data_IF_020289008773
#
_entry.id   IF_020289008773
#
_cell.length_a   1.000
_cell.length_b   1.000
_cell.length_c   1.000
_cell.angle_alpha   90.00
_cell.angle_beta   90.00
_cell.angle_gamma   90.00
#
_symmetry.space_group_name_H-M   'P 1'
#
loop_
_entity.id
_entity.type
_entity.pdbx_description
1 polymer ?
#
# COMPACT_ATOMS: atom_id res chain seq x y z
N UNK A 1 24.70 14.70 23.35
CA UNK A 1 23.71 14.30 24.82
C UNK A 1 21.75 14.00 23.85
N UNK A 2 21.25 13.12 24.67
CA UNK A 2 19.82 12.15 23.70
C UNK A 2 18.81 12.54 24.78
N UNK A 3 17.66 13.08 24.39
CA UNK A 3 16.90 12.88 25.11
C UNK A 3 16.19 11.24 25.60
N UNK A 4 16.13 10.30 24.96
CA UNK A 4 15.35 9.31 25.03
C UNK A 4 16.28 8.34 24.40
N UNK A 5 16.14 7.15 24.66
CA UNK A 5 16.61 5.83 24.28
C UNK A 5 15.43 4.89 23.95
N UNK A 6 15.98 3.86 23.32
CA UNK A 6 15.05 2.70 22.26
C UNK A 6 15.88 1.80 21.76
N UNK A 7 15.83 0.12 22.23
CA UNK A 7 16.72 -0.57 21.09
C UNK A 7 16.19 -0.31 19.91
N UNK A 8 15.00 -0.12 19.28
CA UNK A 8 14.35 0.12 17.84
C UNK A 8 13.79 1.08 17.59
N UNK A 9 14.28 1.96 16.61
CA UNK A 9 13.47 3.08 16.48
C UNK A 9 13.21 3.23 14.84
N UNK A 10 11.70 3.16 14.58
CA UNK A 10 11.21 2.67 13.14
C UNK A 10 10.60 4.24 13.02
N UNK A 11 11.33 4.48 11.82
CA UNK A 11 10.34 5.61 10.83
C UNK A 11 9.65 5.63 9.43
N UNK A 12 8.18 5.41 10.03
CA UNK A 12 7.23 4.88 9.06
C UNK A 12 5.84 4.59 9.77
N UNK A 13 4.69 4.74 10.10
CA UNK A 13 3.76 4.59 10.35
C UNK A 13 2.29 3.59 9.79
N UNK A 14 3.26 3.22 8.23
CA UNK A 14 2.65 2.44 7.69
C UNK A 14 2.63 0.84 7.69
N UNK A 15 1.67 0.03 6.77
CA UNK A 15 2.06 -1.61 6.85
C UNK A 15 3.15 -2.27 7.32
N UNK A 16 4.57 -1.64 6.70
CA UNK A 16 5.98 -2.33 7.34
C UNK A 16 6.14 -1.61 8.68
N UNK A 17 6.07 -0.58 8.64
CA UNK A 17 6.64 -0.22 10.25
C UNK A 17 5.75 -0.41 11.32
N UNK A 18 4.33 -0.77 11.27
CA UNK A 18 3.55 -1.35 11.70
C UNK A 18 3.81 -2.97 11.96
N UNK A 19 3.74 -3.50 11.05
CA UNK A 19 4.30 -5.11 10.92
C UNK A 19 5.79 -5.26 11.54
N UNK A 20 6.36 -4.32 11.38
CA UNK A 20 7.54 -4.33 12.01
C UNK A 20 7.91 -4.21 13.62
N UNK A 21 7.03 -3.25 13.87
CA UNK A 21 6.64 -3.21 15.31
C UNK A 21 6.15 -4.07 16.04
N UNK A 22 4.80 -4.82 15.37
CA UNK A 22 4.39 -5.96 16.17
C UNK A 22 5.29 -7.02 15.93
N UNK A 23 6.24 -7.58 14.90
CA UNK A 23 6.71 -8.36 15.18
C UNK A 23 8.00 -8.51 16.05
N UNK A 24 8.70 -7.45 16.44
CA UNK A 24 9.76 -7.01 17.35
C UNK A 24 8.93 -6.83 18.69
N UNK A 25 7.86 -6.90 18.89
CA UNK A 25 6.77 -6.45 20.18
C UNK A 25 7.08 -8.12 20.21
N UNK A 26 6.80 -9.14 19.36
CA UNK A 26 6.62 -10.48 19.70
C UNK A 26 7.32 -11.19 20.08
N UNK A 27 8.79 -10.81 20.06
CA UNK A 27 10.34 -11.06 20.43
C UNK A 27 10.85 -10.57 21.70
N UNK A 28 9.69 -9.31 22.22
CA UNK A 28 10.42 -9.01 23.66
C UNK A 28 10.69 -7.66 23.59
N UNK A 29 11.56 -6.92 21.86
CA UNK A 29 12.05 -5.68 21.73
C UNK A 29 11.04 -4.72 21.70
N UNK A 30 11.45 -3.87 22.83
CA UNK A 30 10.73 -2.11 22.88
C UNK A 30 11.05 -1.52 21.51
N UNK A 31 9.84 -1.01 21.09
CA UNK A 31 10.00 0.22 19.87
C UNK A 31 9.59 1.16 20.05
N UNK A 32 9.69 2.65 19.34
CA UNK A 32 9.58 3.77 19.28
C UNK A 32 9.35 3.73 17.91
N UNK A 33 7.73 3.90 17.43
CA UNK A 33 7.48 4.12 16.03
C UNK A 33 7.10 5.82 15.87
N UNK A 34 7.93 6.09 14.94
CA UNK A 34 7.21 7.90 14.70
C UNK A 34 6.60 7.87 13.02
N UNK A 35 5.82 8.36 12.90
CA UNK A 35 5.13 8.56 11.79
C UNK A 35 4.64 10.22 11.54
N UNK A 36 4.78 11.07 10.31
CA UNK A 36 4.91 12.16 10.39
C UNK A 36 3.01 12.61 9.71
N UNK A 37 2.56 11.79 9.76
CA UNK A 37 0.99 12.09 9.67
C UNK A 37 0.14 11.87 10.62
N UNK A 38 -0.85 12.23 11.02
CA UNK A 38 -1.57 12.15 12.48
C UNK A 38 -2.16 11.08 12.57
N UNK A 39 -2.55 9.64 12.19
CA UNK A 39 -2.68 8.22 11.81
C UNK A 39 -2.70 7.44 11.01
N UNK A 40 -3.14 6.42 10.86
CA UNK A 40 -2.79 5.43 9.39
C UNK A 40 -3.86 5.97 8.58
N UNK A 41 -4.11 5.65 7.01
CA UNK A 41 -4.11 5.66 6.15
C UNK A 41 -5.69 5.97 6.06
N UNK A 42 -6.27 6.80 5.85
CA UNK A 42 -7.43 6.87 5.30
C UNK A 42 -8.31 6.31 4.18
N UNK A 43 -7.27 6.25 3.32
CA UNK A 43 -7.55 5.37 1.92
C UNK A 43 -7.37 3.67 1.96
N UNK A 44 -8.48 3.07 1.01
CA UNK A 44 -8.39 1.67 1.07
C UNK A 44 -7.27 1.57 0.01
N UNK A 45 -5.78 2.12 0.17
CA UNK A 45 -5.21 2.11 -1.31
C UNK A 45 -4.62 0.36 -2.00
N UNK A 46 -4.77 -0.49 -1.33
CA UNK A 46 -4.21 -1.38 -1.52
C UNK A 46 -5.34 -2.90 -0.77
N UNK A 47 -6.23 -3.33 -1.77
CA UNK A 47 -6.95 -3.74 -1.54
C UNK A 47 -7.23 -5.57 -1.67
N UNK A 48 -6.23 -5.82 -1.19
CA UNK A 48 -5.90 -7.73 -0.90
C UNK A 48 -4.68 -7.47 -0.32
N UNK A 49 -4.93 -8.83 0.42
CA UNK A 49 -3.92 -9.03 1.05
C UNK A 49 -3.58 -10.63 0.55
N UNK A 50 -2.33 -11.18 0.46
CA UNK A 50 -2.01 -12.50 -0.08
C UNK A 50 -1.66 -13.17 0.77
N UNK A 51 -1.68 -14.61 0.44
CA UNK A 51 -1.48 -15.84 1.31
C UNK A 51 -0.57 -15.89 2.08
N UNK A 52 0.77 -15.38 1.66
CA UNK A 52 2.02 -15.45 2.59
C UNK A 52 1.51 -14.37 3.77
N UNK A 53 0.80 -13.30 3.18
CA UNK A 53 0.77 -12.02 4.04
C UNK A 53 -0.20 -12.75 5.39
N UNK A 54 -0.95 -13.54 4.87
CA UNK A 54 -2.02 -13.67 6.16
C UNK A 54 -1.21 -15.17 6.98
N UNK A 55 -0.80 -15.74 6.80
CA UNK A 55 0.73 -16.76 7.49
C UNK A 55 1.28 -16.31 8.01
N UNK A 56 1.69 -14.98 7.80
CA UNK A 56 2.71 -14.45 8.79
C UNK A 56 2.11 -13.47 9.89
N UNK A 57 0.42 -12.60 9.64
CA UNK A 57 -0.83 -12.53 10.70
C UNK A 57 -1.00 -13.52 11.30
N UNK A 58 -1.26 -14.57 10.92
CA UNK A 58 -1.16 -15.95 11.81
C UNK A 58 -0.64 -15.90 12.64
N UNK A 59 0.91 -16.26 11.75
CA UNK A 59 1.94 -16.42 12.74
C UNK A 59 2.01 -15.38 13.99
N UNK A 60 1.44 -14.16 13.77
CA UNK A 60 1.51 -13.04 14.55
C UNK A 60 0.67 -13.28 15.50
N UNK A 61 -0.44 -14.42 15.58
CA UNK A 61 -1.42 -14.27 16.61
C UNK A 61 -2.55 -13.22 16.37
N UNK A 62 -2.94 -12.84 14.78
CA UNK A 62 -3.92 -12.17 14.79
C UNK A 62 -4.36 -12.63 13.55
N UNK A 63 -3.92 -13.09 13.03
CA UNK A 63 -4.91 -13.86 11.74
C UNK A 63 -6.57 -14.28 11.85
N UNK A 64 -7.03 -14.07 13.04
CA UNK A 64 -8.63 -14.19 13.15
C UNK A 64 -9.22 -12.82 12.69
N UNK A 65 -8.50 -11.51 13.28
CA UNK A 65 -8.59 -10.38 13.24
C UNK A 65 -8.98 -10.05 12.09
N UNK A 66 -7.50 -10.06 11.33
CA UNK A 66 -7.42 -9.96 9.57
C UNK A 66 -8.35 -10.31 9.12
N UNK A 67 -9.00 -11.45 9.48
CA UNK A 67 -9.91 -11.85 8.29
C UNK A 67 -11.22 -12.00 8.71
N UNK A 68 -11.30 -11.69 10.14
CA UNK A 68 -13.10 -10.62 10.15
C UNK A 68 -12.98 -9.40 9.52
N UNK A 69 -12.41 -8.80 8.72
CA UNK A 69 -12.00 -7.71 7.47
C UNK A 69 -12.36 -7.72 6.60
N UNK A 70 -12.84 -9.25 6.00
CA UNK A 70 -12.66 -9.93 4.51
C UNK A 70 -14.09 -9.43 4.32
N UNK A 71 -14.03 -8.61 2.77
CA UNK A 71 -14.62 -7.89 1.96
C UNK A 71 -15.88 -8.95 1.60
N UNK A 72 -16.93 -9.28 2.22
CA UNK A 72 -18.02 -10.20 1.39
C UNK A 72 -17.14 -11.08 0.74
N UNK A 73 -17.73 -11.69 0.30
CA UNK A 73 -16.69 -13.18 -0.63
C UNK A 73 -16.01 -12.73 -1.63
N UNK A 74 -15.02 -12.25 -0.90
CA UNK A 74 -13.77 -11.60 -1.72
C UNK A 74 -13.30 -12.78 -2.95
N UNK A 75 -13.20 -14.23 -2.11
CA UNK A 75 -12.45 -14.82 -2.91
C UNK A 75 -13.33 -14.84 -4.44
N UNK A 76 -14.65 -14.88 -4.62
CA UNK A 76 -15.31 -14.88 -6.20
C UNK A 76 -14.63 -13.60 -6.98
N UNK A 77 -14.52 -12.42 -6.10
CA UNK A 77 -14.39 -11.57 -6.65
C UNK A 77 -12.96 -11.25 -7.40
N UNK A 78 -11.73 -12.25 -6.58
CA UNK A 78 -10.39 -12.27 -7.44
C UNK A 78 -10.70 -13.96 -8.31
N UNK A 79 -11.78 -14.90 -8.32
CA UNK A 79 -11.64 -15.48 -9.09
C UNK A 79 -12.58 -15.13 -10.33
N UNK A 80 -13.08 -14.50 -10.44
CA UNK A 80 -13.46 -13.04 -11.53
C UNK A 80 -12.34 -12.09 -12.53
N UNK A 81 -11.49 -12.47 -11.86
CA UNK A 81 -10.25 -11.85 -12.26
C UNK A 81 -10.05 -10.65 -12.84
N UNK A 82 -9.57 -10.18 -13.95
CA UNK A 82 -9.20 -8.51 -14.59
C UNK A 82 -9.92 -8.68 -16.05
N UNK A 83 -10.56 -8.00 -16.48
CA UNK A 83 -11.70 -7.89 -17.25
C UNK A 83 -11.31 -6.15 -17.90
N UNK A 84 -11.49 -6.71 -19.79
CA UNK A 84 -11.80 -5.38 -20.13
C UNK A 84 -12.88 -5.59 -20.89
N UNK A 85 -13.81 -3.99 -20.86
CA UNK A 85 -15.10 -3.80 -21.63
C UNK A 85 -14.57 -2.23 -22.48
N UNK A 86 -15.32 -2.12 -23.40
CA UNK A 86 -15.66 -0.53 -23.92
C UNK A 86 -16.15 0.10 -22.91
N UNK A 87 -17.30 -0.12 -22.69
CA UNK A 87 -18.04 0.87 -21.60
C UNK A 87 -18.24 -0.28 -20.40
N UNK A 88 -18.65 0.49 -19.15
CA UNK A 88 -19.03 -0.52 -18.18
C UNK A 88 -20.51 -0.52 -17.79
N UNK A 89 -21.55 -0.18 -19.04
CA UNK A 89 -22.80 -0.27 -19.62
C UNK A 89 -22.49 -1.67 -20.43
N UNK A 90 -21.61 -2.19 -21.05
CA UNK A 90 -21.30 -3.46 -21.73
C UNK A 90 -20.60 -4.63 -21.32
N UNK A 91 -20.94 -4.45 -20.19
CA UNK A 91 -20.17 -5.48 -18.83
C UNK A 91 -20.56 -6.96 -19.02
N UNK A 92 -21.76 -7.15 -19.38
CA UNK A 92 -21.81 -8.82 -20.34
C UNK A 92 -21.02 -9.12 -21.19
N UNK A 93 -20.36 -8.46 -22.17
CA UNK A 93 -19.77 -8.35 -22.72
C UNK A 93 -18.15 -8.15 -22.56
N UNK A 94 -17.86 -8.40 -21.48
CA UNK A 94 -16.59 -8.46 -21.00
C UNK A 94 -15.23 -9.62 -21.35
N UNK A 95 -14.11 -8.63 -21.51
CA UNK A 95 -13.28 -9.75 -22.30
C UNK A 95 -12.13 -10.09 -20.91
N UNK A 96 -12.33 -11.66 -20.54
CA UNK A 96 -11.41 -11.67 -19.38
C UNK A 96 -9.74 -11.67 -19.95
N UNK A 97 -9.25 -10.66 -19.39
CA UNK A 97 -7.45 -10.54 -20.18
C UNK A 97 -7.28 -11.92 -18.83
N UNK A 98 -7.33 -12.20 -17.29
CA UNK A 98 -6.50 -12.81 -16.86
C UNK A 98 -7.39 -13.20 -15.83
N UNK A 99 -7.87 -14.77 -15.43
CA UNK A 99 -8.40 -15.35 -14.18
C UNK A 99 -7.04 -15.81 -13.66
N UNK A 100 -6.98 -16.13 -12.22
CA UNK A 100 -6.37 -16.41 -11.35
C UNK A 100 -6.36 -17.36 -10.98
N UNK A 101 -5.66 -18.77 -11.91
CA UNK A 101 -5.84 -20.43 -11.58
C UNK A 101 -6.09 -20.14 -9.57
N UNK A 102 -7.07 -20.62 -9.40
CA UNK A 102 -7.54 -20.63 -7.81
C UNK A 102 -6.96 -22.49 -7.66
N UNK A 103 -7.16 -23.16 -8.65
CA UNK A 103 -7.54 -24.99 -8.74
C UNK A 103 -5.53 -25.47 -8.44
N UNK A 104 -4.72 -24.39 -8.58
CA UNK A 104 -3.38 -25.25 -8.16
C UNK A 104 -3.05 -26.11 -6.88
N UNK A 105 -1.83 -26.85 -6.87
CA UNK A 105 -1.82 -27.41 -5.66
C UNK A 105 -2.09 -26.08 -4.42
N UNK A 106 -2.41 -26.65 -3.48
CA UNK A 106 -3.11 -25.71 -2.57
C UNK A 106 -1.28 -25.50 -1.43
N UNK A 107 -0.53 -24.80 -1.79
CA UNK A 107 0.55 -24.30 -1.04
C UNK A 107 0.62 -23.65 0.21
N UNK A 108 -0.77 -23.35 0.70
CA UNK A 108 -0.54 -22.31 1.67
C UNK A 108 -1.62 -22.53 2.27
N UNK A 109 -2.22 -22.94 4.00
CA UNK A 109 -3.59 -23.12 4.52
C UNK A 109 -3.88 -21.44 4.14
N UNK A 110 -3.59 -20.92 3.96
CA UNK A 110 -4.23 -19.19 3.62
C UNK A 110 -4.81 -19.05 2.44
N UNK A 111 -5.75 -17.91 2.14
CA UNK A 111 -6.54 -18.26 0.52
C UNK A 111 -5.82 -16.47 1.22
N UNK A 112 -5.82 -15.81 -0.47
CA UNK A 112 -5.92 -14.56 -0.67
C UNK A 112 -7.35 -13.41 -0.09
N UNK A 113 -7.22 -12.37 0.45
CA UNK A 113 -8.43 -12.08 0.55
C UNK A 113 -8.70 -10.62 0.29
N UNK A 114 -9.75 -10.40 0.34
CA UNK A 114 -9.77 -8.52 -0.16
C UNK A 114 -10.09 -7.84 1.49
N UNK A 115 -9.02 -6.76 1.49
CA UNK A 115 -9.09 -6.20 2.77
C UNK A 115 -8.93 -4.54 2.08
N UNK A 116 -9.07 -3.80 2.26
CA UNK A 116 -8.29 -2.24 2.18
C UNK A 116 -7.25 -1.76 3.34
N UNK A 117 -6.22 -1.23 2.89
CA UNK A 117 -5.44 -0.61 3.92
C UNK A 117 -5.69 0.16 5.07
N UNK A 118 -6.77 0.95 5.15
CA UNK A 118 -7.13 1.54 5.79
C UNK A 118 -7.65 0.83 7.13
N UNK A 119 -8.14 -0.36 6.93
CA UNK A 119 -8.39 -1.20 7.56
C UNK A 119 -7.68 -2.32 8.22
N UNK A 120 -6.99 -2.65 7.78
CA UNK A 120 -5.84 -3.64 8.39
C UNK A 120 -5.02 -2.93 9.30
N UNK A 121 -4.56 -1.79 8.59
CA UNK A 121 -3.54 -0.95 9.35
C UNK A 121 -3.96 -0.55 10.75
N UNK A 122 -5.17 -0.37 11.08
CA UNK A 122 -6.09 0.09 12.13
C UNK A 122 -5.57 -1.53 13.26
N UNK A 123 -5.83 -2.46 12.89
CA UNK A 123 -5.33 -4.14 13.44
C UNK A 123 -3.59 -4.11 13.50
N UNK A 124 -2.91 -3.42 13.25
CA UNK A 124 -1.72 -3.79 12.90
C UNK A 124 -1.23 -2.63 13.97
N UNK A 125 -1.72 -1.34 14.21
CA UNK A 125 -1.10 -0.72 15.14
C UNK A 125 -2.16 -0.86 16.63
N UNK A 126 -3.10 -1.33 16.64
CA UNK A 126 -3.36 -1.79 18.02
C UNK A 126 -2.68 -3.29 18.77
N UNK A 127 -2.55 -3.63 17.55
CA UNK A 127 -1.27 -5.07 18.29
C UNK A 127 0.02 -4.92 18.24
N UNK A 128 0.28 -3.51 17.31
CA UNK A 128 1.94 -3.25 17.78
C UNK A 128 1.81 -2.51 19.29
N UNK A 129 0.82 -1.85 19.59
CA UNK A 129 0.72 -1.23 20.98
C UNK A 129 0.74 -2.50 21.99
N UNK A 130 -0.11 -3.04 21.76
CA UNK A 130 -0.43 -4.34 22.34
C UNK A 130 1.04 -5.27 23.02
N UNK A 131 1.84 -5.29 21.84
CA UNK A 131 2.57 -5.87 22.01
C UNK A 131 3.99 -4.81 22.76
N UNK A 132 3.73 -3.78 22.93
CA UNK A 132 4.33 -2.73 23.98
C UNK A 132 5.63 -1.57 22.88
N UNK A 133 4.76 -1.49 22.02
CA UNK A 133 5.57 -0.38 20.54
C UNK A 133 4.85 0.82 20.92
N UNK A 134 5.92 1.88 21.22
CA UNK A 134 5.66 2.90 21.52
C UNK A 134 4.80 3.97 20.22
N UNK A 135 4.15 4.15 19.93
CA UNK A 135 3.75 4.73 18.15
C UNK A 135 3.20 6.24 18.59
N UNK A 136 4.54 7.14 17.40
CA UNK A 136 4.19 8.36 18.04
C UNK A 136 3.57 8.75 16.46
N UNK A 137 2.29 9.70 16.48
CA UNK A 137 2.13 10.38 14.81
C UNK A 137 1.90 11.56 14.90
N UNK A 138 2.21 12.33 13.84
CA UNK A 138 2.41 13.54 14.01
C UNK A 138 3.95 13.91 14.29
N UNK A 139 5.02 12.83 14.30
CA UNK A 139 6.13 13.42 14.50
C UNK A 139 7.18 12.56 13.32
N UNK A 140 7.89 13.87 12.60
CA UNK A 140 9.07 13.50 11.66
C UNK A 140 10.11 13.50 12.02
N UNK A 141 11.12 12.48 11.24
CA UNK A 141 12.41 12.51 11.24
C UNK A 141 12.80 13.78 10.75
N UNK A 142 13.99 14.29 11.10
CA UNK A 142 14.51 15.27 10.18
C UNK A 142 15.92 15.12 9.90
N UNK A 143 16.83 14.29 11.14
CA UNK A 143 17.90 13.81 10.90
C UNK A 143 18.47 12.35 11.51
N UNK A 144 19.42 12.13 10.80
CA UNK A 144 20.07 11.10 12.09
C UNK A 144 21.52 10.98 11.43
N UNK A 145 22.17 9.98 12.58
CA UNK A 145 23.83 10.26 12.70
C UNK A 145 24.03 8.71 13.08
N UNK A 146 25.25 8.11 12.94
CA UNK A 146 25.52 6.49 13.50
C UNK A 146 27.04 6.41 13.88
N UNK A 147 27.15 5.50 14.95
CA UNK A 147 28.47 5.39 15.08
C UNK A 147 28.31 3.36 15.10
N UNK A 148 29.64 2.94 15.76
CA UNK A 148 29.80 1.26 16.11
C UNK A 148 28.57 1.02 17.47
N UNK A 149 27.91 1.79 17.94
CA UNK A 149 27.08 1.31 19.21
C UNK A 149 25.78 1.81 18.62
N UNK A 150 25.34 2.66 17.83
CA UNK A 150 23.72 3.36 17.84
C UNK A 150 23.82 4.04 16.78
N UNK A 151 22.50 4.33 16.68
CA UNK A 151 21.93 5.66 15.85
C UNK A 151 21.52 6.80 16.67
N UNK A 152 21.95 8.15 16.41
CA UNK A 152 21.30 9.48 17.16
C UNK A 152 20.36 10.05 15.98
N UNK A 153 18.68 9.81 16.19
CA UNK A 153 17.87 10.44 15.25
C UNK A 153 17.68 11.68 16.07
N UNK A 154 17.30 12.66 14.91
CA UNK A 154 16.64 14.05 15.40
C UNK A 154 15.02 13.94 14.77
N UNK A 155 13.95 14.43 16.00
CA UNK A 155 12.99 14.13 15.31
C UNK A 155 12.07 15.68 15.46
N UNK A 156 10.82 15.64 14.73
CA UNK A 156 9.92 17.02 15.55
C UNK A 156 8.96 16.56 15.80
N UNK A 157 8.06 16.88 16.65
CA UNK A 157 6.46 17.38 16.92
C UNK A 157 6.11 18.20 16.28
N UNK A 158 5.19 17.66 14.91
CA UNK A 158 4.56 18.32 14.22
C UNK A 158 3.43 19.60 14.19
N UNK A 159 3.23 19.40 15.49
CA UNK A 159 2.06 20.46 16.26
C UNK A 159 2.66 21.64 17.24
N UNK A 160 3.90 21.34 17.86
CA UNK A 160 4.73 22.20 18.29
C UNK A 160 5.96 23.05 17.94
N UNK A 161 6.35 21.88 16.41
CA UNK A 161 7.86 22.34 16.39
C UNK A 161 9.20 21.67 17.51
N UNK A 162 8.43 21.23 18.73
CA UNK A 162 9.73 21.02 19.45
C UNK A 162 10.56 19.56 18.90
N UNK A 163 12.01 20.11 18.78
CA UNK A 163 13.05 18.55 18.47
C UNK A 163 13.46 17.57 20.09
N UNK A 164 13.61 16.48 19.53
CA UNK A 164 13.67 16.17 20.05
C UNK A 164 14.83 14.79 19.90
N UNK A 165 15.86 14.25 20.31
CA UNK A 165 17.20 13.43 20.20
C UNK A 165 17.03 11.96 20.56
N UNK A 166 16.53 10.92 20.03
CA UNK A 166 16.28 9.53 20.22
C UNK A 166 17.87 8.48 19.70
N UNK A 167 18.00 8.34 20.96
CA UNK A 167 19.09 7.12 20.82
C UNK A 167 18.69 5.69 20.95
N UNK A 168 18.96 5.26 19.37
CA UNK A 168 17.99 3.71 19.30
C UNK A 168 19.78 2.69 18.75
N UNK A 169 19.54 1.58 19.18
CA UNK A 169 20.56 0.72 18.77
C UNK A 169 20.62 0.21 17.05
N UNK A 170 19.37 0.48 16.67
CA UNK A 170 19.26 0.21 15.36
C UNK A 170 18.16 1.16 14.88
N UNK A 171 18.07 1.47 13.92
CA UNK A 171 17.09 2.25 12.62
C UNK A 171 16.11 1.89 11.75
N UNK A 172 15.09 1.92 11.83
CA UNK A 172 13.94 0.57 10.76
C UNK A 172 13.81 1.99 9.41
N UNK A 173 13.88 2.50 8.37
CA UNK A 173 13.45 3.11 7.50
C UNK A 173 12.02 2.50 7.10
N UNK A 174 10.77 2.87 7.52
CA UNK A 174 9.87 2.26 7.09
C UNK A 174 8.85 2.98 6.23
N UNK A 175 10.06 4.57 5.68
CA UNK A 175 9.17 5.60 5.56
C UNK A 175 9.09 5.66 3.63
N UNK A 176 8.55 4.55 2.84
CA UNK A 176 8.10 3.90 1.80
C UNK A 176 8.88 4.21 1.15
N UNK A 177 8.26 4.48 -0.14
CA UNK A 177 9.27 4.30 -1.98
C UNK A 177 10.13 5.79 -1.75
N UNK A 178 9.74 7.13 -1.29
CA UNK A 178 10.81 8.15 -1.21
C UNK A 178 10.87 8.06 0.18
N UNK A 179 11.78 7.02 0.56
CA UNK A 179 12.45 6.99 1.83
C UNK A 179 13.77 8.02 1.74
N UNK A 180 13.59 9.18 2.87
CA UNK A 180 14.61 10.38 2.78
C UNK A 180 15.64 9.10 3.83
N UNK A 181 15.02 7.94 4.59
CA UNK A 181 16.08 7.33 5.49
C UNK A 181 17.49 6.66 4.32
N UNK A 182 16.49 6.34 3.55
CA UNK A 182 17.58 5.39 2.59
C UNK A 182 18.38 6.68 1.76
N UNK A 183 17.80 7.56 1.58
CA UNK A 183 18.39 8.73 0.56
C UNK A 183 19.88 9.65 1.30
N UNK A 184 19.34 9.59 2.57
CA UNK A 184 20.30 10.26 3.26
C UNK A 184 21.63 9.23 3.82
N UNK A 185 21.73 8.20 3.43
CA UNK A 185 22.55 7.10 3.99
C UNK A 185 23.77 7.02 1.74
N UNK A 186 22.62 7.82 1.16
CA UNK A 186 23.04 7.92 -0.45
C UNK A 186 23.20 6.42 -1.22
N UNK A 187 22.31 5.65 -0.66
CA UNK A 187 21.52 4.32 -1.01
C UNK A 187 20.60 4.48 -2.56
N UNK A 188 21.71 4.53 -3.68
CA UNK A 188 20.60 4.71 -4.64
C UNK A 188 19.79 3.20 -4.98
N UNK A 189 18.61 3.62 -6.09
CA UNK A 189 17.86 2.55 -6.22
C UNK A 189 18.02 2.28 -8.12
N UNK A 190 18.43 1.10 -8.29
CA UNK A 190 18.77 0.63 -10.08
C UNK A 190 17.13 -0.15 -10.60
N UNK A 191 16.65 -0.22 -11.37
CA UNK A 191 15.64 -1.06 -12.35
C UNK A 191 15.35 0.06 -13.81
N UNK A 192 14.20 0.18 -14.19
CA UNK A 192 13.33 0.96 -15.28
C UNK A 192 12.89 2.43 -15.07
N UNK A 193 13.03 2.47 -13.49
CA UNK A 193 12.41 3.57 -13.29
C UNK A 193 11.02 3.54 -13.60
N UNK A 194 10.28 5.02 -13.60
CA UNK A 194 8.75 4.94 -13.22
C UNK A 194 8.34 4.20 -15.36
N UNK A 195 7.51 3.48 -14.98
CA UNK A 195 7.28 2.72 -15.73
C UNK A 195 5.65 3.71 -16.76
N UNK A 196 4.44 3.86 -15.45
CA UNK A 196 3.51 4.62 -15.64
C UNK A 196 3.43 5.77 -14.63
N UNK A 197 2.14 6.67 -14.97
CA UNK A 197 1.53 7.59 -13.85
C UNK A 197 0.32 7.82 -13.59
N UNK A 198 -0.80 7.54 -12.88
CA UNK A 198 -1.84 6.95 -12.16
C UNK A 198 -2.09 8.01 -11.18
N UNK A 199 -3.66 8.52 -11.60
CA UNK A 199 -4.39 9.35 -10.56
C UNK A 199 -5.56 8.07 -10.01
N UNK A 200 -5.51 7.97 -8.95
CA UNK A 200 -6.56 6.99 -8.30
C UNK A 200 -7.27 7.74 -7.18
N UNK A 201 -8.91 7.47 -7.95
CA UNK A 201 -10.15 8.59 -7.88
C UNK A 201 -10.88 7.80 -7.32
N UNK A 202 -11.26 7.99 -6.04
CA UNK A 202 -12.28 7.52 -4.69
C UNK A 202 -13.38 8.38 -5.04
N UNK A 203 -14.40 7.91 -5.62
CA UNK A 203 -16.16 8.02 -5.46
C UNK A 203 -16.94 7.08 -5.28
N UNK A 204 -18.07 8.38 -5.37
CA UNK A 204 -19.40 7.31 -5.40
C UNK A 204 -20.66 7.44 -6.34
N UNK A 205 -21.06 6.88 -6.83
CA UNK A 205 -22.09 6.57 -8.19
C UNK A 205 -22.70 5.07 -7.88
N UNK A 206 -23.56 5.59 -6.92
CA UNK A 206 -24.81 4.21 -6.79
C UNK A 206 -25.23 3.25 -7.97
N UNK A 207 -25.74 4.03 -9.19
CA UNK A 207 -25.67 3.31 -10.58
C UNK A 207 -24.85 2.77 -11.01
N UNK A 208 -23.78 2.74 -10.87
CA UNK A 208 -22.06 1.75 -11.14
C UNK A 208 -22.99 0.30 -10.86
N UNK A 209 -23.48 0.22 -9.57
CA UNK A 209 -23.43 -1.17 -9.39
C UNK A 209 -25.23 -1.85 -9.98
N UNK A 210 -25.45 -1.38 -10.57
CA UNK A 210 -26.57 -1.39 -11.50
C UNK A 210 -26.22 -1.73 -12.96
N UNK A 211 -24.89 -1.42 -13.54
CA UNK A 211 -24.55 -1.71 -14.60
C UNK A 211 -23.56 -2.96 -14.30
N UNK A 212 -22.91 -3.09 -13.28
CA UNK A 212 -22.11 -3.88 -13.40
C UNK A 212 -22.77 -4.92 -12.65
N UNK A 213 -23.98 -5.28 -12.26
CA UNK A 213 -24.60 -6.03 -11.87
C UNK A 213 -23.98 -7.09 -10.90
N UNK A 214 -24.14 -8.55 -10.72
CA UNK A 214 -23.25 -9.43 -10.51
C UNK A 214 -21.86 -9.44 -10.82
N UNK A 215 -21.37 -9.09 -11.79
CA UNK A 215 -19.98 -9.61 -11.91
C UNK A 215 -19.14 -9.19 -11.11
N UNK A 216 -18.40 -10.24 -10.46
CA UNK A 216 -17.32 -10.43 -9.67
C UNK A 216 -16.13 -10.22 -10.78
N UNK A 217 -14.66 -9.17 -10.12
CA UNK A 217 -13.70 -8.70 -10.81
C UNK A 217 -12.81 -7.73 -9.59
N UNK A 218 -11.70 -8.27 -10.09
CA UNK A 218 -11.07 -7.34 -8.97
C UNK A 218 -10.70 -6.25 -9.53
N UNK A 219 -10.51 -6.16 -10.75
CA UNK A 219 -9.85 -5.01 -11.74
C UNK A 219 -11.27 -5.04 -13.24
N UNK A 220 -11.64 -4.02 -13.93
CA UNK A 220 -12.33 -4.02 -14.98
C UNK A 220 -11.54 -2.71 -15.55
N UNK A 221 -11.01 -2.91 -17.12
CA UNK A 221 -10.65 -1.63 -17.23
C UNK A 221 -11.95 -1.28 -18.88
N UNK A 222 -12.39 -0.33 -18.56
CA UNK A 222 -12.72 0.48 -19.54
C UNK A 222 -11.98 1.14 -20.35
N UNK A 223 -11.85 1.03 -21.69
CA UNK A 223 -10.88 1.70 -23.20
C UNK A 223 -11.88 2.82 -23.83
N UNK A 224 -13.18 2.95 -23.65
CA UNK A 224 -13.74 4.36 -24.16
C UNK A 224 -13.42 5.22 -24.44
N UNK A 225 -13.57 6.26 -25.42
CA UNK A 225 -12.95 7.27 -26.39
C UNK A 225 -11.95 7.62 -25.72
N UNK A 226 -10.76 6.41 -26.19
CA UNK A 226 -9.60 6.23 -25.81
C UNK A 226 -8.64 6.82 -24.81
N UNK A 227 -9.30 6.77 -22.96
CA UNK A 227 -9.09 6.58 -21.96
C UNK A 227 -9.23 5.44 -21.62
N UNK A 228 -8.18 4.78 -20.87
CA UNK A 228 -7.85 3.37 -20.56
C UNK A 228 -8.22 3.92 -18.86
N UNK A 229 -9.24 3.34 -18.13
CA UNK A 229 -9.53 3.46 -16.73
C UNK A 229 -9.75 2.28 -16.17
N UNK A 230 -9.09 2.14 -15.33
CA UNK A 230 -9.18 1.04 -14.03
C UNK A 230 -10.28 0.84 -13.03
N UNK A 231 -11.13 0.17 -13.11
CA UNK A 231 -12.15 0.12 -12.06
C UNK A 231 -12.17 -1.31 -10.85
N UNK A 232 -11.52 -0.73 -9.70
CA UNK A 232 -11.84 -1.66 -8.68
C UNK A 232 -12.62 -1.36 -7.69
N UNK A 233 -13.45 -2.63 -6.89
CA UNK A 233 -14.39 -2.22 -5.82
C UNK A 233 -13.81 -2.54 -4.61
N UNK A 234 -13.72 -1.57 -4.06
CA UNK A 234 -13.29 -1.14 -2.44
C UNK A 234 -14.72 -1.43 -1.77
N UNK A 235 -14.71 -2.14 -0.60
CA UNK A 235 -15.39 -2.19 0.46
C UNK A 235 -17.26 -2.56 0.22
N UNK A 236 -17.01 -3.15 -1.09
CA UNK A 236 -18.48 -3.38 -1.19
C UNK A 236 -18.51 -2.28 -3.11
N UNK A 237 -19.35 -1.49 -2.67
CA UNK A 237 -19.48 -0.73 -3.51
C UNK A 237 -19.20 1.14 -3.40
N UNK A 238 -19.38 1.15 -2.75
CA UNK A 238 -18.76 3.01 -1.83
C UNK A 238 -17.72 2.76 -0.59
N UNK A 239 -16.34 3.31 -1.44
CA UNK A 239 -16.50 4.33 -2.70
C UNK A 239 -16.14 3.31 -3.74
N UNK A 240 -16.06 3.56 -4.87
CA UNK A 240 -15.11 3.06 -5.90
C UNK A 240 -13.78 3.76 -5.90
N UNK A 241 -13.49 2.99 -7.00
CA UNK A 241 -11.91 3.23 -7.05
C UNK A 241 -11.78 3.26 -8.75
N UNK A 242 -11.58 4.34 -9.53
CA UNK A 242 -11.06 4.54 -10.47
C UNK A 242 -9.36 4.97 -10.77
N UNK A 243 -8.51 4.57 -11.79
CA UNK A 243 -7.53 4.69 -11.73
C UNK A 243 -7.09 5.24 -13.30
N UNK A 244 -7.20 6.43 -14.06
CA UNK A 244 -6.83 6.89 -15.24
C UNK A 244 -5.13 6.87 -15.04
N UNK A 245 -4.68 6.53 -16.44
CA UNK A 245 -3.32 6.92 -16.55
C UNK A 245 -3.08 8.18 -17.24
N UNK A 246 -2.01 8.75 -16.70
CA UNK A 246 -2.17 10.14 -17.40
C UNK A 246 -0.15 10.31 -17.85
N UNK A 247 0.17 10.75 -19.06
CA UNK A 247 1.28 10.94 -19.62
C UNK A 247 1.46 12.25 -19.12
N UNK A 248 2.65 12.68 -18.47
CA UNK A 248 4.03 13.94 -18.07
C UNK A 248 4.57 14.24 -19.30
N UNK A 249 5.02 13.24 -20.34
CA UNK A 249 5.64 13.65 -21.53
C UNK A 249 5.11 14.15 -22.39
N UNK A 250 3.73 14.34 -22.29
CA UNK A 250 2.81 14.94 -23.57
C UNK A 250 2.11 16.35 -22.49
N UNK A 251 2.72 16.63 -21.30
CA UNK A 251 2.44 17.43 -20.61
C UNK A 251 0.98 17.96 -19.51
N UNK A 252 0.81 16.24 -18.89
CA UNK A 252 -0.03 16.04 -18.23
C UNK A 252 0.31 16.14 -16.87
N UNK A 253 -0.58 16.63 -16.21
CA UNK A 253 -0.36 16.63 -14.61
C UNK A 253 -1.09 15.99 -13.68
N UNK A 254 -1.34 16.09 -12.35
CA UNK A 254 -2.33 15.99 -11.74
C UNK A 254 -3.48 16.83 -11.52
N UNK A 255 -2.75 18.25 -11.55
CA UNK A 255 -3.13 19.47 -11.31
C UNK A 255 -4.65 19.12 -12.40
N UNK A 256 -4.38 18.92 -13.87
CA UNK A 256 -5.29 18.86 -15.15
C UNK A 256 -6.96 17.79 -14.86
N UNK A 257 -6.57 17.15 -13.91
CA UNK A 257 -7.61 16.31 -13.34
C UNK A 257 -8.56 16.95 -12.27
N UNK A 258 -9.19 18.06 -13.01
CA UNK A 258 -10.31 19.09 -11.74
C UNK A 258 -11.26 17.84 -11.44
N UNK A 259 -12.35 17.79 -10.47
CA UNK A 259 -13.29 17.09 -9.84
C UNK A 259 -14.18 17.11 -11.45
N UNK A 260 -14.73 17.90 -12.31
CA UNK A 260 -15.66 17.98 -13.52
C UNK A 260 -14.87 16.97 -14.77
N UNK A 261 -13.31 17.05 -14.70
CA UNK A 261 -12.98 16.07 -15.63
C UNK A 261 -12.75 14.53 -15.09
N UNK A 262 -12.72 14.51 -13.38
CA UNK A 262 -12.87 13.07 -13.06
C UNK A 262 -14.05 12.48 -13.71
N UNK A 263 -15.23 13.53 -12.95
CA UNK A 263 -16.42 12.88 -13.18
C UNK A 263 -16.88 12.64 -14.85
N UNK A 264 -16.39 13.41 -15.51
CA UNK A 264 -16.17 13.11 -17.19
C UNK A 264 -15.70 11.84 -17.54
N UNK A 265 -14.72 11.23 -16.93
CA UNK A 265 -13.87 10.14 -17.52
C UNK A 265 -14.58 8.94 -16.61
N UNK A 266 -14.99 9.11 -15.60
CA UNK A 266 -16.31 8.43 -15.03
C UNK A 266 -17.35 7.95 -15.45
N UNK A 267 -18.15 8.67 -16.27
CA UNK A 267 -19.29 9.05 -17.38
C UNK A 267 -19.00 8.32 -18.30
N UNK A 268 -17.64 8.06 -18.97
CA UNK A 268 -17.51 7.92 -20.31
C UNK A 268 -17.32 6.74 -20.54
N UNK A 269 -16.11 6.30 -18.69
CA UNK A 269 -16.00 4.84 -19.05
C UNK A 269 -17.18 3.55 -18.76
N UNK A 270 -18.03 4.80 -17.99
CA UNK A 270 -19.85 4.17 -17.60
C UNK A 270 -20.89 4.09 -18.76
N UNK A 271 -20.65 4.43 -19.83
CA UNK A 271 -21.33 4.53 -21.18
C UNK A 271 -22.67 5.24 -20.63
N UNK A 272 -22.39 6.32 -19.61
CA UNK A 272 -23.56 6.79 -19.09
C UNK A 272 -23.10 8.69 -18.73
N UNK A 273 -23.30 9.34 -19.95
CA UNK A 273 -23.23 11.18 -19.49
C UNK A 273 -23.47 11.54 -18.77
N UNK A 274 -25.10 11.06 -17.90
CA UNK A 274 -26.00 11.36 -16.54
C UNK A 274 -25.89 11.20 -15.52
N UNK A 275 -24.79 10.40 -15.40
CA UNK A 275 -24.78 9.30 -14.23
C UNK A 275 -24.48 10.01 -12.67
N UNK A 276 -24.98 10.20 -11.62
CA UNK A 276 -24.40 11.15 -10.59
C UNK A 276 -22.86 10.40 -10.22
N UNK A 277 -22.19 11.48 -9.89
CA UNK A 277 -21.10 11.16 -9.40
C UNK A 277 -20.61 12.35 -8.49
N UNK A 278 -19.61 11.75 -6.98
CA UNK A 278 -19.32 12.15 -6.44
C UNK A 278 -18.15 12.25 -6.14
N UNK A 279 -16.73 12.99 -6.34
CA UNK A 279 -15.24 12.99 -6.21
C UNK A 279 -15.19 13.19 -4.67
N UNK A 280 -14.15 11.95 -4.22
CA UNK A 280 -14.37 11.51 -2.37
C UNK A 280 -12.90 12.46 -2.46
N UNK A 281 -11.65 11.64 -3.29
CA UNK A 281 -10.21 12.04 -3.10
C UNK A 281 -10.00 12.07 -4.32
N UNK A 282 -8.62 12.39 -4.80
CA UNK A 282 -7.64 11.98 -5.53
C UNK A 282 -5.91 12.05 -5.12
N UNK A 283 -5.32 10.93 -5.38
CA UNK A 283 -4.47 10.61 -4.95
C UNK A 283 -3.60 10.59 -6.57
N UNK A 284 -2.39 11.27 -6.65
CA UNK A 284 -1.69 10.83 -7.76
C UNK A 284 -0.66 9.46 -7.15
N UNK A 285 -0.19 8.99 -8.13
CA UNK A 285 1.13 7.96 -7.84
C UNK A 285 1.39 7.20 -9.27
N UNK A 286 2.84 7.00 -8.84
CA UNK A 286 3.64 6.34 -10.05
C UNK A 286 4.21 4.91 -9.74
N UNK A 287 3.74 4.06 -11.29
CA UNK A 287 4.01 2.57 -11.22
C UNK A 287 5.78 2.84 -11.70
N UNK A 288 6.62 2.16 -10.33
CA UNK A 288 8.03 2.36 -11.38
C UNK A 288 8.75 1.15 -10.78
N UNK A 289 9.40 0.49 -11.38
CA UNK A 289 10.19 -0.87 -11.15
C UNK A 289 11.52 -0.28 -10.34
N UNK A 290 12.06 -0.14 -9.48
CA UNK A 290 13.05 0.37 -8.86
C UNK A 290 13.64 -0.57 -7.45
N UNK A 291 14.33 -1.06 -7.24
CA UNK A 291 15.18 -2.04 -6.39
C UNK A 291 16.60 -1.00 -5.46
N UNK A 292 16.27 -1.07 -4.50
CA UNK A 292 17.77 -0.27 -3.50
C UNK A 292 18.71 -1.29 -3.61
N UNK A 293 19.99 -0.32 -3.85
CA UNK A 293 21.07 -1.80 -3.92
C UNK A 293 21.94 -1.98 -2.72
N UNK A 294 21.26 -1.58 -1.57
CA UNK A 294 21.49 -2.16 -0.25
C UNK A 294 20.31 -1.99 0.48
N UNK A 295 19.88 -2.93 1.29
CA UNK A 295 19.00 -3.09 2.21
C UNK A 295 19.33 -2.62 3.87
N UNK A 296 20.97 -2.62 4.12
CA UNK A 296 21.07 -2.01 5.34
C UNK A 296 22.66 -1.31 5.23
N UNK A 297 23.13 -0.59 5.75
CA UNK A 297 24.57 0.73 5.97
C UNK A 297 24.58 0.63 7.55
N UNK A 298 25.13 -0.05 7.99
CA UNK A 298 25.82 -0.01 9.02
C UNK A 298 24.27 -0.56 10.54
N UNK A 299 23.91 0.35 11.47
CA UNK A 299 22.36 0.06 11.79
C UNK A 299 21.59 0.66 11.08
N UNK A 300 21.18 1.10 9.76
CA UNK A 300 20.16 1.44 9.33
C UNK A 300 19.83 0.25 8.35
N UNK A 301 18.57 0.00 8.63
CA UNK A 301 17.73 -1.26 7.51
C UNK A 301 16.58 -0.30 7.07
N UNK A 302 15.92 -0.85 6.03
CA UNK A 302 14.73 -0.66 5.09
C UNK A 302 14.20 -1.81 5.13
N UNK A 303 12.97 -2.62 5.68
CA UNK A 303 12.68 -3.91 5.13
C UNK A 303 11.66 -3.91 3.67
N UNK A 304 11.62 -2.86 3.37
CA UNK A 304 10.90 -2.88 1.98
C UNK A 304 11.55 -1.51 1.31
N UNK A 305 12.00 -2.09 0.09
CA UNK A 305 12.38 -1.08 -0.85
C UNK A 305 11.99 -1.92 -2.07
N UNK A 306 11.42 -3.29 -2.74
CA UNK A 306 11.19 -3.91 -3.39
C UNK A 306 9.76 -3.05 -3.31
N UNK A 307 9.58 -2.13 -4.74
CA UNK A 307 8.52 -1.24 -4.86
C UNK A 307 7.67 -2.55 -5.65
N UNK A 308 6.25 -2.47 -5.66
CA UNK A 308 5.37 -3.27 -6.59
C UNK A 308 5.29 -3.11 -7.52
N UNK A 309 6.23 -3.85 -8.43
CA UNK A 309 5.66 -4.26 -9.79
C UNK A 309 4.50 -4.87 -9.82
N UNK A 310 3.70 -3.98 -10.69
CA UNK A 310 2.54 -3.90 -11.42
C UNK A 310 3.43 -4.30 -13.08
N UNK A 311 3.62 -5.58 -13.16
CA UNK A 311 3.84 -5.66 -14.53
C UNK A 311 2.43 -5.77 -15.15
N UNK A 312 2.02 -4.30 -16.02
CA UNK A 312 1.55 -4.74 -17.20
C UNK A 312 2.32 -5.27 -18.16
N UNK A 313 2.34 -6.65 -17.97
CA UNK A 313 2.20 -7.38 -19.72
C UNK A 313 1.00 -6.93 -20.02
N UNK A 314 1.33 -6.30 -21.29
CA UNK A 314 -0.16 -6.50 -21.97
C UNK A 314 -0.10 -7.90 -22.02
N UNK A 315 -1.39 -8.30 -21.71
CA UNK A 315 -2.02 -9.51 -21.79
C UNK A 315 -0.66 -10.51 -20.58
N UNK A 316 -1.68 -10.77 -19.64
CA UNK A 316 -1.22 -12.34 -18.85
C UNK A 316 0.28 -11.57 -17.83
N UNK A 317 -0.30 -11.58 -16.49
CA UNK A 317 0.39 -11.72 -14.81
C UNK A 317 -0.30 -11.57 -13.75
N UNK A 318 -0.16 -11.49 -12.49
CA UNK A 318 -1.21 -11.38 -11.45
C UNK A 318 -0.39 -10.10 -10.99
N UNK A 319 -1.85 -9.62 -10.29
CA UNK A 319 -1.47 -8.22 -9.65
C UNK A 319 -0.53 -8.81 -8.35
N UNK A 320 0.78 -8.18 -8.57
CA UNK A 320 1.65 -8.20 -7.54
C UNK A 320 1.41 -7.45 -6.23
N UNK A 321 0.84 -8.56 -5.25
CA UNK A 321 0.58 -8.80 -4.36
C UNK A 321 1.72 -8.07 -3.10
N UNK A 322 1.77 -7.52 -1.74
CA UNK A 322 2.14 -7.66 -1.16
C UNK A 322 3.49 -8.56 -0.47
N UNK A 323 4.06 -9.20 -1.57
CA UNK A 323 5.09 -10.22 -0.96
C UNK A 323 6.42 -9.14 -0.53
N UNK A 324 6.24 -8.82 0.37
CA UNK A 324 7.47 -8.65 1.75
C UNK A 324 7.70 -10.02 1.78
N UNK A 325 8.79 -10.49 0.91
CA UNK A 325 9.70 -11.20 1.29
C UNK A 325 10.78 -10.48 2.17
N UNK A 326 10.60 -10.59 3.86
CA UNK A 326 11.10 -10.75 4.90
C UNK A 326 11.99 -11.91 4.76
N UNK A 327 13.21 -11.73 4.19
CA UNK A 327 14.12 -11.85 4.22
C UNK A 327 15.28 -11.58 5.32
N UNK A 328 14.86 -11.96 6.58
CA UNK A 328 15.75 -11.83 7.50
C UNK A 328 16.65 -12.25 7.25
N UNK A 329 17.67 -11.28 7.09
CA UNK A 329 19.21 -12.43 7.25
C UNK A 329 19.75 -12.72 8.65
N UNK A 330 19.56 -14.53 8.41
CA UNK A 330 19.52 -15.25 9.80
C UNK A 330 21.01 -14.45 10.79
N UNK A 331 20.38 -14.62 12.17
CA UNK A 331 21.78 -13.93 12.92
C UNK A 331 21.67 -12.86 13.75
N UNK A 332 20.71 -12.60 14.46
CA UNK A 332 21.71 -11.32 15.11
C UNK A 332 22.50 -12.16 16.32
N UNK A 333 23.64 -11.09 16.69
CA UNK A 333 24.45 -11.71 17.11
C UNK A 333 23.75 -12.08 18.93
N UNK A 334 24.40 -13.36 19.43
CA UNK A 334 23.97 -13.12 21.11
C UNK A 334 23.92 -11.74 21.78
N UNK A 335 23.42 -12.47 22.97
CA UNK A 335 23.35 -11.22 23.88
C UNK A 335 24.62 -10.98 24.09
#
# INVERSE_FOLDING_TARGET
MYDETTPVLIVGGGPVGLSTALFLGRHGVRTILIERRDGTSLLPRAPGLQARTLELMRAAGIGADIRALEMGDSHAYFEGGILRVNTYAEIDDAVVLESPSLDGPTISPERVMGCGQDRYERVLLDRARDGGAEIRFGTRLLSFEQDDEGVTATVEVNSTGEQRRIRAAYLVGADGARSRTREALGVHRTGRGTVFNALSIYFRAPQLEELLKDRKFILCYATARGTMMGLSRLHGCDPWLAAPIYHPDRGESPADFTDERCIEIVRSAAGKDDMPVEIMAKVPWEGAQLVAERFRVGRVSWPATRRTYTRQRAASGPIPAFTTRTTWPGSWPPR
#
